data_IF_841030273891
#
_entry.id   IF_841030273891
#
_cell.length_a   1.000
_cell.length_b   1.000
_cell.length_c   1.000
_cell.angle_alpha   90.00
_cell.angle_beta   90.00
_cell.angle_gamma   90.00
#
_symmetry.space_group_name_H-M   'P 1'
#
loop_
_entity.id
_entity.type
_entity.pdbx_description
1 polymer ?
#
# COMPACT_ATOMS: atom_id res chain seq x y z
N UNK A 1 2.92 7.68 -25.34
CA UNK A 1 2.10 6.85 -24.22
C UNK A 1 2.69 6.97 -22.55
N UNK A 2 1.40 6.98 -22.03
CA UNK A 2 1.47 6.83 -20.75
C UNK A 2 1.73 5.93 -19.76
N UNK A 3 2.51 5.91 -19.51
CA UNK A 3 3.11 4.83 -18.40
C UNK A 3 2.16 4.60 -17.14
N UNK A 4 2.15 3.83 -16.84
CA UNK A 4 1.55 3.31 -15.52
C UNK A 4 2.01 2.21 -14.57
N UNK A 5 1.68 2.49 -13.24
CA UNK A 5 2.15 1.52 -12.35
C UNK A 5 0.82 0.49 -11.44
N UNK A 6 0.99 -0.08 -11.55
CA UNK A 6 -0.01 -1.41 -10.84
C UNK A 6 0.81 -2.09 -10.02
N UNK A 7 0.16 -1.95 -8.57
CA UNK A 7 0.24 -2.65 -7.14
C UNK A 7 -0.96 -3.72 -7.77
N UNK A 8 -0.47 -4.89 -7.71
CA UNK A 8 -1.25 -6.30 -7.19
C UNK A 8 -1.41 -6.82 -5.75
N UNK A 9 -2.03 -7.37 -5.39
CA UNK A 9 -2.00 -7.76 -3.84
C UNK A 9 -2.03 -9.35 -4.13
N UNK A 10 -0.46 -9.99 -3.80
CA UNK A 10 -0.43 -11.50 -4.58
C UNK A 10 -0.68 -12.44 -3.16
N UNK A 11 -1.07 -12.15 -1.91
CA UNK A 11 -1.55 -12.72 -0.74
C UNK A 11 -2.36 -12.05 -0.01
N UNK A 12 -2.63 -13.32 0.88
CA UNK A 12 -3.27 -13.23 2.15
C UNK A 12 -5.36 -12.63 1.58
N UNK A 13 -6.05 -12.04 2.30
CA UNK A 13 -7.48 -11.89 2.38
C UNK A 13 -8.08 -11.19 1.17
N UNK A 14 -7.11 -10.23 0.62
CA UNK A 14 -7.26 -9.23 -0.45
C UNK A 14 -6.61 -9.61 -1.93
N UNK A 15 -6.06 -10.88 -1.77
CA UNK A 15 -5.34 -11.31 -2.99
C UNK A 15 -6.61 -10.66 -4.55
N UNK A 16 -5.84 -10.42 -5.49
CA UNK A 16 -5.67 -10.27 -6.74
C UNK A 16 -6.51 -9.21 -6.55
N UNK A 17 -6.39 -7.79 -6.07
CA UNK A 17 -7.16 -6.40 -6.08
C UNK A 17 -5.96 -5.70 -6.56
N UNK A 18 -6.36 -4.86 -7.26
CA UNK A 18 -5.29 -3.95 -8.02
C UNK A 18 -5.57 -2.61 -8.14
N UNK A 19 -4.47 -1.42 -7.47
CA UNK A 19 -4.22 -0.20 -7.95
C UNK A 19 -3.40 0.29 -8.62
N UNK A 20 -4.27 0.92 -9.06
CA UNK A 20 -3.32 1.66 -11.01
C UNK A 20 -3.27 3.01 -10.39
N UNK A 21 -1.84 3.22 -10.82
CA UNK A 21 -1.66 5.06 -10.54
C UNK A 21 -1.23 5.70 -11.93
N UNK A 22 -1.79 6.07 -12.63
CA UNK A 22 -1.44 6.64 -14.35
C UNK A 22 -0.67 8.26 -14.00
N UNK A 23 -0.72 8.97 -12.68
CA UNK A 23 -0.26 9.75 -12.57
C UNK A 23 0.48 10.01 -11.23
N UNK A 24 1.33 11.32 -11.10
CA UNK A 24 2.24 11.47 -9.78
C UNK A 24 1.05 11.47 -8.44
N UNK A 25 1.54 10.17 -7.73
CA UNK A 25 1.06 10.21 -6.59
C UNK A 25 1.51 9.89 -5.56
N UNK A 26 1.21 10.47 -4.14
CA UNK A 26 1.85 9.92 -2.98
C UNK A 26 0.78 10.10 -1.72
N UNK A 27 1.21 8.59 -1.69
CA UNK A 27 -0.07 7.90 -0.77
C UNK A 27 0.60 6.77 0.51
N UNK A 28 -0.04 7.13 1.32
CA UNK A 28 0.20 5.85 2.60
C UNK A 28 -0.29 4.48 2.56
N UNK A 29 0.41 3.35 2.57
CA UNK A 29 -0.39 1.87 2.77
C UNK A 29 -0.59 1.91 3.95
N UNK A 30 -1.69 1.21 4.78
CA UNK A 30 -1.88 0.80 6.16
C UNK A 30 -3.60 0.85 6.03
N UNK A 31 -3.64 0.54 7.41
CA UNK A 31 -5.05 0.66 7.95
C UNK A 31 -5.91 1.74 8.45
N UNK A 32 -5.42 2.72 8.51
CA UNK A 32 -6.28 4.48 8.81
C UNK A 32 -6.83 4.48 7.69
N UNK A 33 -8.21 5.35 8.16
CA UNK A 33 -8.78 5.63 6.82
C UNK A 33 -8.55 6.39 5.89
N UNK A 34 -7.48 7.49 5.97
CA UNK A 34 -6.76 7.90 5.11
C UNK A 34 -5.82 7.40 3.91
N UNK A 35 -5.76 6.27 4.67
CA UNK A 35 -4.52 5.34 3.61
C UNK A 35 -4.81 4.97 2.48
N UNK A 36 -4.16 4.78 1.24
CA UNK A 36 -4.53 4.41 -0.23
C UNK A 36 -3.37 3.61 -0.89
N UNK A 37 -3.36 2.54 -0.82
CA UNK A 37 -4.33 1.63 -0.88
C UNK A 37 -4.47 1.34 1.12
N UNK A 38 -6.33 1.23 1.31
CA UNK A 38 -6.06 0.94 2.63
C UNK A 38 -6.34 -0.54 3.09
N UNK A 39 -5.77 -0.92 3.87
CA UNK A 39 -6.01 -2.19 4.69
C UNK A 39 -6.66 -2.16 5.38
N UNK A 40 -8.16 -3.19 5.70
CA UNK A 40 -9.14 -3.52 6.04
C UNK A 40 -8.39 -3.18 8.00
N UNK A 41 -9.23 -2.64 8.79
CA UNK A 41 -9.58 -2.16 10.35
C UNK A 41 -9.39 -3.39 11.20
N UNK A 42 -8.62 -4.81 10.66
CA UNK A 42 -9.42 -5.68 11.67
C UNK A 42 -8.33 -6.58 11.98
N UNK A 43 -8.68 -7.99 12.89
CA UNK A 43 -7.80 -8.82 13.83
C UNK A 43 -6.93 -9.36 12.30
N UNK A 44 -7.74 -9.55 11.27
CA UNK A 44 -6.77 -10.42 10.15
C UNK A 44 -5.80 -9.55 9.89
N UNK A 45 -5.63 -8.42 10.22
CA UNK A 45 -4.88 -7.01 9.46
C UNK A 45 -3.77 -6.73 10.57
N UNK A 46 -4.20 -7.24 12.27
CA UNK A 46 -2.88 -6.48 12.69
C UNK A 46 -1.68 -6.49 12.82
N UNK A 47 -1.02 -6.96 12.01
CA UNK A 47 0.77 -7.64 11.68
C UNK A 47 1.08 -5.92 10.53
N UNK A 48 0.20 -5.69 10.00
CA UNK A 48 0.27 -4.27 9.46
C UNK A 48 -0.03 -3.00 10.07
N UNK A 49 1.05 -2.50 9.66
CA UNK A 49 0.67 -0.83 11.12
C UNK A 49 -0.47 0.12 10.25
N UNK A 50 -0.77 0.88 11.14
CA UNK A 50 -1.74 1.67 10.70
C UNK A 50 -1.51 2.17 9.38
N UNK A 51 -0.58 3.04 9.55
CA UNK A 51 0.70 3.53 8.79
C UNK A 51 1.56 3.21 8.48
N UNK A 52 1.91 2.34 7.14
CA UNK A 52 3.18 1.16 6.97
C UNK A 52 4.22 1.92 6.14
N UNK A 53 3.95 2.20 5.24
CA UNK A 53 5.36 2.88 3.90
C UNK A 53 4.39 3.89 3.39
N UNK A 54 5.53 4.38 2.86
CA UNK A 54 4.84 5.97 1.92
C UNK A 54 5.16 5.05 0.72
N UNK A 55 3.94 5.41 -0.23
CA UNK A 55 4.47 5.30 -1.75
C UNK A 55 4.68 6.34 -2.43
N UNK A 56 5.68 7.18 -3.26
CA UNK A 56 5.68 8.21 -3.65
C UNK A 56 6.20 7.72 -5.35
N UNK A 57 5.22 7.93 -6.40
CA UNK A 57 4.46 7.54 -7.77
C UNK A 57 4.90 8.26 -8.65
N UNK A 58 5.49 7.74 -9.64
CA UNK A 58 5.96 8.87 -10.34
C UNK A 58 5.99 8.37 -11.63
N UNK A 59 4.87 7.61 -12.49
CA UNK A 59 5.40 6.46 -13.28
C UNK A 59 6.40 6.62 -14.61
N UNK A 60 7.13 5.72 -15.24
CA UNK A 60 7.32 4.25 -14.64
C UNK A 60 7.92 4.70 -13.74
N UNK A 61 8.42 5.36 -12.39
CA UNK A 61 9.20 5.05 -11.22
C UNK A 61 8.08 5.10 -10.39
N UNK A 62 8.58 4.39 -9.13
CA UNK A 62 7.64 4.32 -7.55
C UNK A 62 9.41 3.91 -6.85
N UNK A 63 8.91 4.95 -5.06
CA UNK A 63 9.88 4.79 -4.24
C UNK A 63 9.01 4.73 -3.17
N UNK A 64 9.51 3.86 -2.47
CA UNK A 64 8.95 3.04 -1.12
C UNK A 64 9.94 3.63 -0.04
N UNK A 65 9.04 3.74 1.14
CA UNK A 65 9.85 4.77 2.30
C UNK A 65 9.14 3.75 3.61
N UNK A 66 9.55 2.79 4.23
CA UNK A 66 9.23 2.28 5.03
C UNK A 66 8.98 3.19 6.55
N UNK A 67 7.84 3.00 7.29
CA UNK A 67 7.86 4.17 8.51
C UNK A 67 8.50 3.41 9.83
N UNK A 68 9.14 2.53 9.70
CA UNK A 68 9.54 1.57 11.37
C UNK A 68 8.77 1.26 12.20
N UNK A 69 7.97 0.14 10.72
CA UNK A 69 6.58 -0.59 10.78
C UNK A 69 7.37 -1.82 11.97
N UNK A 70 6.65 -1.57 12.59
CA UNK A 70 6.48 -3.18 13.68
C UNK A 70 5.83 -4.32 13.23
N UNK A 71 6.26 -5.41 12.72
CA UNK A 71 5.87 -6.29 12.01
C UNK A 71 5.82 -6.86 13.65
N UNK A 72 3.99 -7.23 14.16
CA UNK A 72 3.97 -8.13 15.25
C UNK A 72 3.60 -9.47 14.83
N UNK A 73 4.83 -10.58 14.83
CA UNK A 73 4.33 -12.06 14.65
C UNK A 73 3.01 -12.39 15.74
N UNK A 74 2.21 -12.78 14.99
CA UNK A 74 1.18 -13.45 15.56
C UNK A 74 1.23 -14.83 16.02
#
# INVERSE_FOLDING_TARGET
MTSKVILTITSGNLKNQEFTFDSRTTCIIGRAKDCHPRIPDDDNHRAISRYHCLLDINPPNIRIRDFGSKMVLL
#
